data_IF_503109135332
#
_entry.id   IF_503109135332
#
_cell.length_a   1.000
_cell.length_b   1.000
_cell.length_c   1.000
_cell.angle_alpha   90.00
_cell.angle_beta   90.00
_cell.angle_gamma   90.00
#
_symmetry.space_group_name_H-M   'P 1'
#
loop_
_entity.id
_entity.type
_entity.pdbx_description
1 polymer ?
#
# COMPACT_ATOMS: atom_id res chain seq x y z
N UNK A 1 45.54 -10.89 40.16
CA UNK A 1 43.71 -11.25 38.90
C UNK A 1 43.57 -10.18 38.85
N UNK A 2 43.26 -10.07 37.42
CA UNK A 2 42.82 -8.84 37.00
C UNK A 2 41.90 -9.25 35.38
N UNK A 3 40.83 -9.35 35.73
CA UNK A 3 39.80 -9.70 34.74
C UNK A 3 39.41 -8.34 33.97
N UNK A 4 39.10 -8.62 33.07
CA UNK A 4 39.28 -7.64 31.78
C UNK A 4 38.05 -8.14 31.48
N UNK A 5 36.63 -7.09 31.84
CA UNK A 5 35.37 -7.45 31.30
C UNK A 5 35.41 -6.33 29.67
N UNK A 6 35.29 -7.16 28.73
CA UNK A 6 34.86 -6.93 27.46
C UNK A 6 33.42 -6.57 27.35
N UNK A 7 33.33 -5.56 27.39
CA UNK A 7 31.44 -4.62 27.14
C UNK A 7 31.50 -4.79 25.28
N UNK A 8 30.94 -6.10 25.27
CA UNK A 8 30.24 -6.10 23.75
C UNK A 8 29.52 -4.92 24.01
N UNK A 9 29.48 -3.86 22.93
CA UNK A 9 28.35 -2.77 23.06
C UNK A 9 27.64 -3.25 21.65
N UNK A 10 26.35 -4.16 21.66
CA UNK A 10 26.03 -4.84 20.84
C UNK A 10 24.89 -3.61 20.19
N UNK A 11 25.55 -3.00 19.51
CA UNK A 11 24.99 -2.00 18.36
C UNK A 11 23.95 -2.56 17.24
N UNK A 12 22.38 -2.42 18.18
CA UNK A 12 21.33 -2.69 17.27
C UNK A 12 21.15 -1.88 16.37
N UNK A 13 21.35 -2.40 15.03
CA UNK A 13 21.07 -1.92 13.85
C UNK A 13 19.35 -1.60 14.00
N UNK A 14 18.94 -0.98 13.99
CA UNK A 14 17.08 -0.86 14.08
C UNK A 14 17.06 -0.30 12.78
N UNK A 15 16.56 -1.22 11.37
CA UNK A 15 16.47 -1.24 10.15
C UNK A 15 15.44 0.24 10.17
N UNK A 16 15.86 1.44 10.24
CA UNK A 16 14.64 2.16 9.55
C UNK A 16 14.56 2.33 8.56
N UNK A 17 13.55 1.89 7.89
CA UNK A 17 12.84 1.94 6.47
C UNK A 17 12.74 3.53 6.10
N UNK A 18 13.88 3.84 5.36
CA UNK A 18 13.29 4.65 4.61
C UNK A 18 12.10 4.81 3.68
N UNK A 19 11.16 5.45 4.30
CA UNK A 19 9.76 5.20 3.05
C UNK A 19 10.56 6.05 1.81
N UNK A 20 10.40 5.59 0.84
CA UNK A 20 11.18 6.39 -0.63
C UNK A 20 10.27 7.59 -0.41
N UNK A 21 11.01 8.68 -1.70
CA UNK A 21 10.86 9.98 -1.49
C UNK A 21 9.66 9.74 -2.64
N UNK A 22 8.71 11.01 -2.17
CA UNK A 22 7.64 11.09 -3.28
C UNK A 22 8.10 11.34 -4.79
N UNK A 23 7.76 11.32 -5.76
CA UNK A 23 8.26 11.83 -7.00
C UNK A 23 7.72 13.30 -7.65
N UNK A 24 6.58 13.05 -6.87
CA UNK A 24 5.70 14.45 -6.91
C UNK A 24 4.76 15.22 -5.69
N UNK A 25 4.69 16.61 -4.99
CA UNK A 25 4.29 16.93 -4.04
C UNK A 25 3.28 18.00 -4.54
N UNK A 26 2.20 17.63 -4.17
CA UNK A 26 0.72 18.76 -4.55
C UNK A 26 0.29 19.12 -2.96
N UNK A 27 0.38 20.46 -2.97
CA UNK A 27 -0.03 21.59 -1.59
C UNK A 27 -1.47 21.86 -1.99
N UNK A 28 -2.13 22.06 -0.73
CA UNK A 28 -3.50 22.42 -0.55
C UNK A 28 -3.90 23.94 0.29
N UNK A 29 -4.44 24.69 0.04
CA UNK A 29 -4.87 25.32 1.10
C UNK A 29 -5.17 25.55 2.42
N UNK A 30 -5.32 25.67 3.35
CA UNK A 30 -5.94 25.73 4.21
C UNK A 30 -7.44 24.96 3.82
N UNK A 31 -8.16 24.18 4.74
CA UNK A 31 -9.50 23.70 4.37
C UNK A 31 -9.75 23.20 3.35
N UNK A 32 -8.91 23.64 2.29
CA UNK A 32 -9.25 23.15 1.00
C UNK A 32 -9.11 21.91 -0.13
N UNK A 33 -9.78 20.88 -0.59
CA UNK A 33 -9.32 19.92 -1.33
C UNK A 33 -9.26 19.93 -3.06
N UNK A 34 -9.55 21.56 -3.36
CA UNK A 34 -9.68 22.38 -4.54
C UNK A 34 -8.07 22.95 -4.80
N UNK A 35 -7.66 22.43 -5.93
CA UNK A 35 -6.15 23.15 -6.36
C UNK A 35 -6.39 24.91 -7.10
N UNK A 36 -5.46 25.43 -6.53
CA UNK A 36 -4.83 26.41 -7.57
C UNK A 36 -4.04 25.70 -8.88
N UNK A 37 -4.27 27.24 -9.50
CA UNK A 37 -3.47 26.63 -10.94
C UNK A 37 -2.15 26.49 -11.14
N UNK A 38 -1.13 26.84 -10.28
CA UNK A 38 0.06 26.64 -10.16
C UNK A 38 -0.12 24.79 -9.62
N UNK A 39 -1.05 24.86 -8.90
CA UNK A 39 -0.93 23.34 -8.85
C UNK A 39 -1.13 22.15 -9.24
N UNK A 40 -2.61 23.08 -9.99
CA UNK A 40 -2.50 22.01 -11.07
C UNK A 40 -1.42 21.44 -11.92
N UNK A 41 -0.82 22.62 -12.71
CA UNK A 41 0.00 22.74 -13.49
C UNK A 41 1.38 21.85 -13.24
N UNK A 42 1.53 21.76 -11.86
CA UNK A 42 2.73 20.64 -11.16
C UNK A 42 2.09 19.12 -11.82
N UNK A 43 0.75 18.86 -11.40
CA UNK A 43 0.45 17.56 -11.88
C UNK A 43 0.60 17.37 -13.83
N UNK A 44 0.31 17.94 -14.14
CA UNK A 44 0.45 18.15 -15.59
C UNK A 44 1.61 18.53 -16.45
N UNK A 45 2.13 18.78 -15.37
CA UNK A 45 4.25 18.57 -15.91
C UNK A 45 4.66 17.39 -15.44
N UNK A 46 3.97 16.92 -14.20
CA UNK A 46 4.76 15.74 -13.96
C UNK A 46 4.38 14.62 -15.10
N UNK A 47 3.17 14.73 -15.31
CA UNK A 47 2.24 13.70 -16.87
C UNK A 47 3.07 14.22 -17.83
N UNK A 48 3.32 15.08 -18.66
CA UNK A 48 4.12 15.41 -19.42
C UNK A 48 5.84 14.67 -19.45
N UNK A 49 6.00 15.29 -18.07
CA UNK A 49 7.67 14.51 -18.17
C UNK A 49 8.03 12.75 -17.66
N UNK A 50 6.72 12.05 -17.46
CA UNK A 50 6.95 10.66 -17.11
C UNK A 50 6.34 9.66 -18.15
N UNK A 51 7.43 8.79 -18.07
CA UNK A 51 7.90 7.53 -19.13
C UNK A 51 6.64 6.45 -18.46
N UNK A 52 5.56 6.70 -19.10
CA UNK A 52 4.41 5.87 -18.51
C UNK A 52 4.78 4.16 -18.96
N UNK A 53 5.53 3.54 -19.97
CA UNK A 53 6.01 2.70 -20.38
C UNK A 53 6.72 1.77 -19.20
N UNK A 54 7.42 3.10 -18.56
CA UNK A 54 8.22 2.40 -17.31
C UNK A 54 7.40 1.91 -15.52
N UNK A 55 6.39 2.70 -15.95
CA UNK A 55 5.55 3.40 -14.78
C UNK A 55 4.92 1.53 -14.35
N UNK A 56 4.56 0.72 -13.63
CA UNK A 56 4.03 -0.41 -13.19
C UNK A 56 2.63 0.43 -12.49
N UNK A 57 2.63 1.29 -11.42
CA UNK A 57 1.29 1.88 -10.88
C UNK A 57 2.17 3.15 -10.15
N UNK A 58 0.80 4.23 -9.96
CA UNK A 58 1.06 5.17 -9.12
C UNK A 58 0.49 5.01 -8.10
N UNK A 59 0.69 5.30 -7.11
CA UNK A 59 0.23 5.43 -5.33
C UNK A 59 0.09 6.69 -5.11
N UNK A 60 -1.16 7.24 -4.47
CA UNK A 60 -1.33 8.90 -4.33
C UNK A 60 -1.91 8.74 -2.66
N UNK A 61 -1.25 9.76 -1.55
CA UNK A 61 -1.27 10.04 -0.38
C UNK A 61 -1.50 11.01 0.29
N UNK A 62 -2.70 11.47 0.70
CA UNK A 62 -3.08 12.62 1.21
C UNK A 62 -3.02 12.92 2.63
N UNK A 63 -2.46 13.82 2.52
CA UNK A 63 -2.61 14.75 4.00
C UNK A 63 -3.32 15.69 4.30
N UNK A 64 -3.48 15.75 5.78
CA UNK A 64 -4.00 17.40 6.24
C UNK A 64 -2.76 17.84 7.42
N UNK A 65 -2.99 18.93 7.87
CA UNK A 65 -2.50 19.74 9.17
C UNK A 65 -2.72 19.23 10.20
N UNK A 66 -2.25 19.55 11.54
CA UNK A 66 -2.45 19.53 12.60
C UNK A 66 -4.15 19.21 13.40
N UNK A 67 -4.51 20.36 12.55
CA UNK A 67 -5.56 20.90 13.00
C UNK A 67 -7.02 20.72 12.93
N UNK A 68 -8.27 20.38 13.54
CA UNK A 68 -9.45 19.57 13.02
C UNK A 68 -9.65 18.55 13.68
N UNK A 69 -10.98 17.72 13.67
CA UNK A 69 -11.18 16.82 14.34
C UNK A 69 -10.11 15.65 13.02
N UNK A 70 -9.76 14.51 13.99
CA UNK A 70 -9.29 13.41 13.27
C UNK A 70 -10.79 12.83 12.09
N UNK A 71 -11.88 12.37 12.38
CA UNK A 71 -12.42 12.00 11.34
C UNK A 71 -12.71 12.71 10.14
N UNK A 72 -12.91 14.50 10.28
CA UNK A 72 -12.85 15.46 9.50
C UNK A 72 -11.68 15.41 8.56
N UNK A 73 -10.42 15.34 9.05
CA UNK A 73 -8.78 15.33 8.30
C UNK A 73 -8.84 14.00 7.55
N UNK A 74 -9.57 12.83 7.91
CA UNK A 74 -9.48 11.72 7.30
C UNK A 74 -10.22 11.76 5.93
N UNK A 75 -12.06 12.69 6.18
CA UNK A 75 -12.55 12.89 4.80
C UNK A 75 -11.91 13.84 3.87
N UNK A 76 -11.37 14.78 4.43
CA UNK A 76 -10.73 16.11 3.53
C UNK A 76 -9.44 15.38 3.10
N UNK A 77 -8.63 14.77 3.33
CA UNK A 77 -8.11 13.86 2.83
C UNK A 77 -7.57 13.07 1.92
N UNK A 78 -8.99 12.32 1.95
CA UNK A 78 -9.45 11.62 0.99
C UNK A 78 -10.32 12.09 -0.14
N UNK A 79 -10.76 13.52 -0.27
CA UNK A 79 -11.11 14.42 -1.13
C UNK A 79 -10.05 14.84 -1.95
N UNK A 80 -9.23 15.30 -1.35
CA UNK A 80 -7.75 15.67 -1.73
C UNK A 80 -6.93 14.79 -2.91
N UNK A 81 -6.86 13.09 -2.25
CA UNK A 81 -6.52 12.48 -3.09
C UNK A 81 -7.27 12.13 -4.34
N UNK A 82 -8.95 12.24 -3.85
CA UNK A 82 -9.64 12.28 -5.36
C UNK A 82 -9.44 13.00 -6.13
N UNK A 83 -9.48 14.42 -5.67
CA UNK A 83 -9.11 15.19 -6.74
C UNK A 83 -7.88 15.36 -7.82
N UNK A 84 -6.52 15.13 -7.34
CA UNK A 84 -5.22 14.83 -7.83
C UNK A 84 -5.61 13.51 -9.04
N UNK A 85 -6.28 12.30 -8.38
CA UNK A 85 -6.89 11.45 -9.25
C UNK A 85 -7.44 11.94 -10.45
N UNK A 86 -8.58 12.81 -10.29
CA UNK A 86 -9.49 12.93 -11.61
C UNK A 86 -8.44 14.18 -12.48
N UNK A 87 -8.05 14.93 -11.83
CA UNK A 87 -6.84 15.38 -12.72
C UNK A 87 -5.78 14.75 -13.77
N UNK A 88 -5.14 13.63 -12.87
CA UNK A 88 -4.67 12.83 -13.73
C UNK A 88 -5.13 12.12 -14.15
N UNK A 89 -6.20 11.63 -14.68
CA UNK A 89 -7.35 10.87 -15.30
C UNK A 89 -7.44 11.62 -16.36
N UNK A 90 -7.61 12.64 -16.05
CA UNK A 90 -8.43 14.12 -17.39
C UNK A 90 -7.27 14.34 -17.93
N UNK A 91 -6.26 14.27 -17.51
CA UNK A 91 -5.07 14.51 -18.34
C UNK A 91 -4.66 13.21 -19.03
N UNK A 92 -5.21 12.29 -19.13
CA UNK A 92 -4.70 11.17 -20.19
C UNK A 92 -3.56 10.27 -18.85
N UNK A 93 -3.69 9.86 -17.53
CA UNK A 93 -3.27 9.13 -17.32
C UNK A 93 -4.35 8.13 -17.22
N UNK A 94 -3.71 6.68 -17.58
CA UNK A 94 -4.47 5.97 -16.87
C UNK A 94 -4.78 4.99 -16.08
N UNK A 95 -6.08 5.30 -15.76
CA UNK A 95 -6.55 4.79 -13.94
C UNK A 95 -6.55 3.75 -14.02
N UNK A 96 -6.25 2.65 -15.04
CA UNK A 96 -5.87 1.15 -14.42
C UNK A 96 -4.44 1.28 -13.56
N UNK A 97 -3.39 1.95 -13.41
CA UNK A 97 -2.07 2.41 -13.26
C UNK A 97 -2.23 2.84 -11.54
N UNK A 98 -3.37 3.79 -11.38
CA UNK A 98 -3.42 4.04 -10.10
C UNK A 98 -3.68 3.44 -9.25
N UNK A 99 -3.32 2.36 -7.88
CA UNK A 99 -3.74 1.38 -7.32
C UNK A 99 -3.51 1.79 -5.93
N UNK A 100 -3.36 2.69 -5.38
CA UNK A 100 -3.60 3.02 -4.13
C UNK A 100 -3.85 4.57 -3.87
N UNK A 101 -5.05 4.68 -2.73
CA UNK A 101 -5.61 6.24 -3.31
C UNK A 101 -5.54 6.31 -1.57
N UNK A 102 -4.70 6.95 -0.51
CA UNK A 102 -5.12 7.22 0.41
C UNK A 102 -5.26 8.27 1.07
N UNK A 103 -6.65 8.97 1.95
CA UNK A 103 -6.44 9.55 2.83
C UNK A 103 -5.70 9.60 4.50
N UNK A 104 -4.65 10.59 4.78
CA UNK A 104 -3.91 9.50 5.99
C UNK A 104 -4.22 10.52 6.58
N UNK A 105 -4.99 11.09 6.63
CA UNK A 105 -6.01 12.52 7.86
C UNK A 105 -4.65 13.36 8.20
N UNK A 106 -4.79 13.97 9.71
CA UNK A 106 -3.96 15.12 10.12
C UNK A 106 -2.37 14.46 10.23
N UNK A 107 -1.60 15.26 9.75
CA UNK A 107 -0.14 15.04 10.49
C UNK A 107 0.11 15.59 12.00
N UNK A 108 0.24 15.01 13.38
CA UNK A 108 0.86 16.08 14.36
C UNK A 108 2.01 16.46 14.18
N UNK A 109 1.82 17.35 14.87
CA UNK A 109 3.19 18.32 14.66
C UNK A 109 3.71 18.54 16.19
N UNK A 110 4.87 18.64 16.54
CA UNK A 110 4.99 18.76 17.70
C UNK A 110 5.68 20.35 17.98
N UNK A 111 4.95 21.51 18.37
CA UNK A 111 4.57 22.41 17.97
C UNK A 111 6.01 23.63 19.10
N UNK A 112 7.14 22.66 19.47
CA UNK A 112 7.92 23.20 19.88
C UNK A 112 9.05 22.72 19.47
N UNK A 113 9.34 21.88 18.34
CA UNK A 113 10.01 21.19 17.54
C UNK A 113 9.87 21.59 15.81
N UNK A 114 9.29 22.44 15.78
CA UNK A 114 9.70 23.46 14.56
C UNK A 114 9.61 24.52 14.29
N UNK A 115 10.93 25.30 13.48
CA UNK A 115 11.27 26.78 13.48
C UNK A 115 9.59 27.33 12.71
N UNK A 116 8.90 26.87 12.30
CA UNK A 116 7.69 27.68 12.05
C UNK A 116 6.84 27.00 11.77
N UNK A 117 5.89 26.72 12.63
CA UNK A 117 4.49 26.19 12.88
C UNK A 117 3.49 26.48 11.18
N UNK A 118 3.57 28.14 11.15
CA UNK A 118 2.48 28.14 9.79
C UNK A 118 3.06 27.35 8.81
N UNK A 119 4.48 27.60 8.34
CA UNK A 119 4.99 26.88 6.85
C UNK A 119 5.23 25.49 7.20
N UNK A 120 5.31 24.52 8.31
CA UNK A 120 5.25 22.88 8.39
C UNK A 120 4.00 23.25 8.32
N UNK A 121 2.69 23.43 8.66
CA UNK A 121 1.12 23.21 8.25
C UNK A 121 1.33 23.26 6.96
N UNK A 122 1.48 24.23 6.57
CA UNK A 122 1.54 24.61 4.64
C UNK A 122 1.77 23.28 3.87
N UNK A 123 3.25 22.82 4.47
CA UNK A 123 4.14 21.85 3.82
C UNK A 123 3.42 20.37 4.12
N UNK A 124 2.38 19.93 5.32
CA UNK A 124 1.69 19.20 5.53
C UNK A 124 0.17 19.21 4.51
N UNK A 125 -0.41 20.12 4.34
CA UNK A 125 -1.58 20.03 3.61
C UNK A 125 -1.20 19.30 2.21
N UNK A 126 -1.05 18.49 1.67
CA UNK A 126 -0.54 18.08 0.83
C UNK A 126 -0.78 16.51 0.45
N UNK A 127 -0.84 16.55 -1.26
CA UNK A 127 -1.10 14.92 -1.53
C UNK A 127 0.60 14.50 -2.45
N UNK A 128 0.71 13.67 -1.79
CA UNK A 128 2.61 13.13 -2.60
C UNK A 128 1.74 11.86 -3.45
N UNK A 129 2.82 11.81 -4.27
CA UNK A 129 2.54 10.56 -5.69
C UNK A 129 4.04 10.24 -5.06
N UNK A 130 3.70 8.72 -5.79
CA UNK A 130 5.00 7.40 -5.50
C UNK A 130 4.88 6.51 -7.14
N UNK A 131 5.55 6.71 -7.72
CA UNK A 131 5.93 5.35 -8.97
C UNK A 131 6.30 3.91 -8.18
N UNK A 132 5.43 3.32 -8.61
CA UNK A 132 6.10 1.79 -8.63
C UNK A 132 6.42 1.54 -9.94
N UNK A 133 7.90 1.44 -10.31
CA UNK A 133 8.64 1.58 -11.61
C UNK A 133 8.40 0.11 -11.94
N UNK A 134 8.59 -0.88 -13.26
CA UNK A 134 8.39 -2.09 -14.04
C UNK A 134 9.17 -2.84 -13.47
N UNK A 135 8.93 -3.97 -12.72
CA UNK A 135 9.72 -4.55 -12.25
C UNK A 135 10.71 -4.47 -11.14
N UNK A 136 10.53 -3.42 -10.45
CA UNK A 136 11.12 -2.65 -9.11
C UNK A 136 10.95 -3.68 -8.14
N UNK A 137 10.29 -4.66 -7.88
CA UNK A 137 10.32 -5.69 -7.11
C UNK A 137 11.40 -7.16 -7.08
N UNK A 138 11.74 -6.96 -8.10
CA UNK A 138 13.08 -8.48 -8.52
C UNK A 138 12.70 -9.16 -9.69
N UNK A 139 13.34 -10.09 -9.56
CA UNK A 139 12.94 -11.20 -10.35
C UNK A 139 12.14 -12.14 -9.86
N UNK A 140 10.87 -12.90 -10.50
CA UNK A 140 9.84 -13.50 -10.17
C UNK A 140 8.73 -13.09 -8.93
N UNK A 141 9.04 -11.68 -8.89
CA UNK A 141 7.73 -10.58 -8.28
C UNK A 141 6.97 -9.75 -9.44
N UNK A 142 6.18 -10.12 -9.11
CA UNK A 142 4.89 -9.06 -10.51
C UNK A 142 3.84 -8.65 -10.02
N UNK A 143 3.33 -7.79 -10.01
CA UNK A 143 1.75 -6.96 -9.36
C UNK A 143 0.45 -7.86 -10.27
N UNK A 144 0.54 -8.39 -11.08
CA UNK A 144 -0.87 -9.28 -12.18
C UNK A 144 0.01 -10.60 -12.91
N UNK A 145 -1.50 -11.35 -12.72
CA UNK A 145 -0.62 -12.80 -13.39
C UNK A 145 -0.77 -12.41 -14.73
N UNK A 146 0.42 -13.33 -15.11
CA UNK A 146 0.93 -12.82 -16.43
C UNK A 146 0.32 -14.54 -17.20
N UNK A 147 0.56 -14.58 -18.39
CA UNK A 147 0.66 -15.98 -18.96
C UNK A 147 1.24 -16.93 -18.99
N UNK A 148 2.42 -16.76 -18.48
CA UNK A 148 2.66 -17.73 -17.68
C UNK A 148 3.67 -17.00 -16.14
N UNK A 149 3.75 -18.37 -15.44
CA UNK A 149 4.41 -18.10 -14.42
C UNK A 149 5.43 -19.44 -14.17
N UNK A 150 6.53 -19.52 -13.26
CA UNK A 150 7.52 -20.35 -12.77
C UNK A 150 6.79 -20.73 -11.20
N UNK A 151 7.19 -22.10 -10.68
CA UNK A 151 6.89 -22.50 -9.22
C UNK A 151 8.10 -21.25 -8.18
N UNK A 152 7.28 -20.72 -7.46
CA UNK A 152 7.78 -20.04 -6.42
C UNK A 152 7.60 -18.42 -6.54
N UNK A 153 6.91 -18.39 -8.48
CA UNK A 153 6.88 -16.76 -8.94
C UNK A 153 5.93 -16.25 -7.47
N UNK A 154 5.87 -15.07 -7.06
CA UNK A 154 4.92 -14.19 -6.03
C UNK A 154 4.16 -13.38 -6.88
N UNK A 155 2.95 -13.07 -6.89
CA UNK A 155 1.98 -12.06 -7.49
C UNK A 155 1.42 -11.27 -6.69
N UNK A 156 2.13 -9.93 -6.25
CA UNK A 156 1.42 -9.23 -5.39
C UNK A 156 0.31 -8.57 -5.82
N UNK A 157 -0.98 -8.60 -5.17
CA UNK A 157 -2.19 -7.96 -5.48
C UNK A 157 -2.51 -6.42 -5.23
N UNK A 158 -2.10 -5.80 -5.97
CA UNK A 158 -1.92 -3.92 -5.34
C UNK A 158 -3.28 -3.44 -5.31
N UNK A 159 -4.13 -4.31 -6.17
CA UNK A 159 -5.70 -3.81 -6.18
C UNK A 159 -6.67 -4.28 -5.19
N UNK A 160 -6.06 -5.26 -4.59
CA UNK A 160 -6.28 -5.80 -3.42
C UNK A 160 -6.07 -5.10 -2.16
N UNK A 161 -7.22 -4.33 -1.94
CA UNK A 161 -7.57 -3.22 -0.63
C UNK A 161 -8.09 -3.75 0.21
N UNK A 162 -7.67 -3.66 1.59
CA UNK A 162 -8.37 -3.55 2.79
C UNK A 162 -8.59 -1.95 3.64
N UNK A 163 -9.72 -2.02 4.51
CA UNK A 163 -9.64 -0.83 5.07
C UNK A 163 -8.64 -1.05 6.53
N UNK A 164 -7.93 0.18 7.00
CA UNK A 164 -7.34 0.03 8.06
C UNK A 164 -7.78 -0.53 9.20
N UNK A 165 -6.70 -1.52 9.39
CA UNK A 165 -7.03 -2.55 10.70
C UNK A 165 -8.33 -3.81 10.53
N UNK A 166 -8.81 -3.90 8.83
CA UNK A 166 -9.84 -4.87 8.99
C UNK A 166 -9.07 -5.81 7.66
N UNK A 167 -10.44 -7.00 7.75
CA UNK A 167 -9.96 -8.19 7.01
C UNK A 167 -10.86 -8.23 5.66
N UNK A 168 -11.88 -7.12 6.07
CA UNK A 168 -13.26 -7.22 5.45
C UNK A 168 -12.67 -6.30 3.89
N UNK A 169 -12.68 -7.12 2.28
CA UNK A 169 -12.96 -6.89 1.14
C UNK A 169 -14.10 -5.96 0.69
N UNK A 170 -12.71 -4.88 0.51
CA UNK A 170 -13.76 -3.34 -0.75
C UNK A 170 -14.30 -4.05 -1.66
N UNK A 171 -15.43 -3.43 -2.26
CA UNK A 171 -16.04 -3.71 -3.40
C UNK A 171 -14.67 -3.52 -4.79
N UNK A 172 -14.72 -2.73 -4.37
CA UNK A 172 -13.21 -1.93 -5.82
C UNK A 172 -12.06 -4.08 -5.70
N UNK A 173 -12.07 -4.48 -4.68
CA UNK A 173 -11.30 -5.10 -4.19
C UNK A 173 -11.87 -6.66 -4.82
N UNK A 174 -13.12 -6.96 -4.95
CA UNK A 174 -13.85 -7.69 -5.31
C UNK A 174 -13.90 -8.12 -6.87
N UNK A 175 -14.14 -6.48 -7.82
CA UNK A 175 -14.31 -6.58 -8.99
C UNK A 175 -12.73 -6.68 -9.80
N UNK A 176 -11.66 -6.87 -8.50
CA UNK A 176 -10.32 -7.19 -8.88
C UNK A 176 -10.29 -8.56 -8.78
N UNK A 177 -10.63 -9.15 -7.77
CA UNK A 177 -10.61 -11.07 -7.85
C UNK A 177 -11.67 -11.17 -8.44
N UNK A 178 -12.52 -10.76 -9.50
CA UNK A 178 -13.40 -10.96 -10.55
C UNK A 178 -12.39 -11.63 -11.47
N UNK A 179 -11.84 -10.37 -11.70
CA UNK A 179 -10.65 -11.03 -13.00
C UNK A 179 -9.89 -12.01 -12.86
N UNK A 180 -9.56 -11.91 -11.41
CA UNK A 180 -8.18 -13.01 -11.15
C UNK A 180 -8.84 -14.22 -11.26
N UNK A 181 -9.99 -14.08 -10.72
CA UNK A 181 -10.98 -15.47 -11.14
C UNK A 181 -10.93 -16.10 -12.23
N UNK A 182 -11.36 -15.21 -13.40
CA UNK A 182 -11.34 -15.74 -14.91
C UNK A 182 -10.02 -16.33 -15.47
N UNK A 183 -9.00 -15.95 -14.78
CA UNK A 183 -7.62 -16.10 -15.17
C UNK A 183 -7.27 -17.89 -14.45
N UNK A 184 -7.54 -17.70 -13.26
CA UNK A 184 -7.62 -18.68 -12.25
C UNK A 184 -8.40 -20.16 -12.56
N UNK A 185 -9.73 -19.76 -13.53
CA UNK A 185 -10.67 -21.00 -14.14
C UNK A 185 -9.55 -21.54 -15.59
N UNK A 186 -8.81 -20.59 -16.27
CA UNK A 186 -7.77 -20.77 -17.47
C UNK A 186 -7.26 -21.78 -17.01
N UNK A 187 -6.60 -21.36 -15.71
CA UNK A 187 -5.34 -22.42 -15.70
C UNK A 187 -5.71 -23.18 -13.98
N UNK A 188 -6.32 -24.07 -14.68
CA UNK A 188 -6.90 -25.41 -13.71
C UNK A 188 -5.85 -25.90 -13.30
N UNK A 189 -4.53 -25.92 -13.45
CA UNK A 189 -3.63 -27.17 -12.43
C UNK A 189 -2.94 -26.05 -11.75
N UNK A 190 -2.59 -24.87 -11.58
CA UNK A 190 -1.86 -24.30 -10.94
C UNK A 190 -2.88 -24.63 -9.47
N UNK A 191 -1.51 -24.22 -8.43
CA UNK A 191 -1.70 -24.54 -7.33
C UNK A 191 -1.15 -23.42 -6.34
N UNK A 192 -2.04 -22.80 -5.29
CA UNK A 192 -0.71 -21.42 -5.05
C UNK A 192 -1.23 -21.23 -3.63
N UNK A 193 -0.67 -20.46 -2.76
CA UNK A 193 -0.46 -19.98 -1.24
C UNK A 193 -0.82 -18.21 -1.76
N UNK A 194 -1.89 -18.30 -0.65
CA UNK A 194 -2.52 -16.80 -0.64
C UNK A 194 -1.63 -15.82 1.13
N UNK A 195 -1.04 -15.31 0.80
CA UNK A 195 -0.13 -14.69 1.79
C UNK A 195 -0.82 -13.33 2.09
N UNK A 196 -1.27 -12.87 3.45
CA UNK A 196 -1.61 -11.94 3.78
C UNK A 196 -0.54 -11.29 4.85
N UNK A 197 -0.32 -9.92 4.35
CA UNK A 197 0.43 -9.11 5.48
C UNK A 197 -0.08 -8.23 5.64
N UNK A 198 0.36 -7.61 6.87
CA UNK A 198 -0.06 -6.44 7.90
C UNK A 198 1.72 -5.37 8.24
N UNK A 199 1.00 -4.36 8.05
CA UNK A 199 2.42 -3.50 8.46
C UNK A 199 2.30 -2.17 10.09
N UNK A 200 3.88 -2.58 10.29
CA UNK A 200 3.86 -2.10 11.01
C UNK A 200 3.44 -2.30 12.70
N UNK A 201 3.55 -3.92 12.75
CA UNK A 201 3.27 -4.62 13.99
C UNK A 201 4.57 -4.53 15.05
N UNK A 202 4.33 -4.18 16.20
CA UNK A 202 6.33 -4.11 17.11
C UNK A 202 6.29 -6.07 16.83
N UNK A 203 7.86 -5.62 16.95
CA UNK A 203 8.68 -7.20 17.29
C UNK A 203 8.00 -7.92 17.86
N UNK A 204 7.48 -7.53 18.79
CA UNK A 204 7.23 -8.71 19.70
C UNK A 204 6.01 -9.36 19.89
N UNK A 205 5.42 -8.54 18.62
CA UNK A 205 4.14 -8.79 18.10
C UNK A 205 4.02 -9.77 16.78
N UNK A 206 3.56 -11.10 16.29
CA UNK A 206 3.63 -11.44 15.13
C UNK A 206 2.44 -11.01 14.00
N UNK A 207 1.63 -10.45 14.63
CA UNK A 207 0.50 -10.20 13.76
C UNK A 207 -0.21 -8.83 14.04
N UNK A 208 -0.69 -8.02 13.47
CA UNK A 208 -1.90 -6.78 14.15
C UNK A 208 -2.96 -7.54 14.58
N UNK A 209 -3.74 -6.52 15.24
CA UNK A 209 -5.10 -7.03 15.68
C UNK A 209 -6.28 -6.59 14.36
N UNK A 210 -7.04 -7.67 14.15
CA UNK A 210 -8.42 -7.77 13.16
C UNK A 210 -9.60 -6.60 14.00
N UNK A 211 -10.02 -5.51 13.78
CA UNK A 211 -10.89 -5.18 13.92
C UNK A 211 -12.05 -5.34 13.52
N UNK A 212 -12.27 -6.07 12.72
CA UNK A 212 -13.77 -7.20 12.87
C UNK A 212 -13.47 -8.12 13.85
N UNK A 213 -12.40 -8.85 14.35
CA UNK A 213 -12.61 -10.15 14.80
C UNK A 213 -12.49 -9.90 16.08
N UNK A 214 -11.51 -9.00 16.38
CA UNK A 214 -10.68 -8.69 17.76
C UNK A 214 -9.53 -9.47 17.96
N UNK A 215 -9.31 -10.50 17.15
CA UNK A 215 -8.34 -11.04 17.50
C UNK A 215 -6.70 -10.13 16.39
N UNK A 216 -5.58 -11.41 16.92
CA UNK A 216 -4.25 -10.40 16.86
C UNK A 216 -4.04 -11.83 15.16
N UNK A 217 -4.58 -11.67 14.37
CA UNK A 217 -4.94 -12.44 13.51
C UNK A 217 -5.20 -11.71 12.14
N UNK A 218 -4.70 -10.32 11.76
CA UNK A 218 -5.37 -9.45 10.77
C UNK A 218 -4.88 -10.01 9.52
N UNK A 219 -3.28 -10.51 9.30
CA UNK A 219 -2.92 -10.89 7.90
C UNK A 219 -3.42 -11.75 7.48
N UNK A 220 -3.48 -13.09 8.71
CA UNK A 220 -3.87 -14.30 8.54
C UNK A 220 -5.84 -14.20 7.78
N UNK A 221 -6.44 -13.62 8.66
CA UNK A 221 -7.93 -13.16 8.01
C UNK A 221 -8.28 -12.53 6.81
N UNK A 222 -7.25 -11.81 6.46
CA UNK A 222 -6.85 -10.76 5.24
C UNK A 222 -6.75 -12.17 3.72
N UNK A 223 -5.85 -13.05 4.17
CA UNK A 223 -5.65 -14.27 3.34
C UNK A 223 -6.92 -14.82 3.24
N UNK A 224 -7.47 -15.25 4.67
CA UNK A 224 -8.66 -16.44 4.41
C UNK A 224 -9.53 -15.51 3.67
N UNK A 225 -10.13 -14.29 3.65
CA UNK A 225 -11.42 -13.72 3.12
C UNK A 225 -11.07 -13.75 1.91
N UNK A 226 -9.69 -13.70 1.15
CA UNK A 226 -9.39 -13.53 -0.54
C UNK A 226 -9.41 -15.03 -0.36
N UNK A 227 -8.90 -16.19 -0.09
CA UNK A 227 -9.46 -17.54 -0.35
C UNK A 227 -10.69 -17.59 0.00
N UNK A 228 -11.54 -17.74 0.62
CA UNK A 228 -12.93 -17.58 0.77
C UNK A 228 -13.58 -17.13 -0.56
N UNK A 229 -13.35 -15.86 -1.09
CA UNK A 229 -13.80 -15.47 -2.29
C UNK A 229 -14.04 -16.53 -3.35
N UNK A 230 -12.50 -16.83 -3.62
CA UNK A 230 -12.09 -17.13 -4.71
C UNK A 230 -12.47 -18.63 -4.72
N UNK A 231 -12.89 -19.58 -3.70
CA UNK A 231 -13.80 -20.48 -3.24
C UNK A 231 -15.08 -20.40 -3.68
N UNK A 232 -15.85 -19.46 -3.28
CA UNK A 232 -17.17 -19.37 -3.16
C UNK A 232 -17.70 -18.79 -5.44
N UNK A 233 -16.09 -18.08 -5.76
CA UNK A 233 -16.37 -17.98 -6.99
C UNK A 233 -16.29 -19.55 -8.05
N UNK A 234 -15.59 -20.46 -7.49
CA UNK A 234 -15.77 -21.77 -7.89
C UNK A 234 -14.12 -22.27 -8.42
N UNK A 235 -13.22 -21.87 -7.65
CA UNK A 235 -11.47 -21.67 -7.65
C UNK A 235 -11.51 -23.07 -6.70
N UNK A 236 -11.24 -24.03 -6.88
CA UNK A 236 -11.03 -25.41 -6.31
C UNK A 236 -10.12 -25.33 -4.72
N UNK A 237 -10.90 -25.55 -3.91
CA UNK A 237 -10.12 -25.28 -2.69
C UNK A 237 -8.76 -26.09 -2.81
N UNK A 238 -9.00 -26.75 -3.22
CA UNK A 238 -7.78 -28.28 -3.06
C UNK A 238 -6.20 -27.37 -3.79
N UNK A 239 -6.72 -26.75 -4.26
CA UNK A 239 -5.68 -25.60 -5.55
C UNK A 239 -4.92 -24.57 -4.56
N UNK A 240 -5.52 -24.07 -3.59
CA UNK A 240 -5.14 -22.83 -2.54
C UNK A 240 -5.18 -23.37 -1.01
N UNK A 241 -3.76 -22.98 -0.66
CA UNK A 241 -3.69 -22.67 0.64
C UNK A 241 -3.74 -20.96 1.41
N UNK A 242 -3.76 -20.84 2.37
CA UNK A 242 -3.72 -19.23 2.66
C UNK A 242 -2.94 -19.53 4.19
N UNK A 243 -2.16 -18.44 4.19
CA UNK A 243 -1.04 -18.36 5.73
C UNK A 243 -0.70 -16.60 5.60
N UNK A 244 -0.95 -16.43 7.25
CA UNK A 244 -0.63 -15.11 7.69
C UNK A 244 0.52 -14.54 8.49
N UNK A 245 1.04 -13.66 7.32
CA UNK A 245 2.97 -13.74 7.36
C UNK A 245 3.00 -12.66 8.37
N UNK A 246 2.34 -12.17 9.01
CA UNK A 246 2.35 -10.63 9.83
C UNK A 246 3.16 -9.76 9.49
N UNK A 247 4.46 -8.93 9.62
CA UNK A 247 5.60 -8.06 9.08
C UNK A 247 6.56 -8.89 9.29
N UNK A 248 6.81 -9.96 8.65
CA UNK A 248 8.04 -10.57 8.48
C UNK A 248 8.34 -10.48 7.12
N UNK A 249 7.43 -10.29 6.04
CA UNK A 249 8.38 -9.85 5.09
C UNK A 249 7.97 -8.46 4.07
N UNK A 250 8.24 -7.40 5.09
CA UNK A 250 8.21 -6.38 4.14
C UNK A 250 9.33 -6.22 2.83
N UNK A 251 8.41 -5.42 1.75
CA UNK A 251 8.96 -5.12 0.29
C UNK A 251 9.58 -3.94 0.05
N UNK A 252 10.09 -3.25 2.21
CA UNK A 252 11.08 -2.12 1.58
C UNK A 252 10.40 -0.95 0.96
N UNK A 253 9.04 -0.93 0.44
CA UNK A 253 9.00 -0.09 -0.64
C UNK A 253 7.80 0.77 0.40
N UNK A 254 7.47 0.74 1.48
CA UNK A 254 6.48 1.87 2.18
C UNK A 254 5.29 0.44 2.58
N UNK A 255 4.83 1.41 3.76
CA UNK A 255 3.81 0.91 4.71
C UNK A 255 2.06 0.02 3.98
N UNK A 256 1.68 1.14 3.04
CA UNK A 256 0.85 0.39 2.49
C UNK A 256 1.15 -0.74 1.67
N UNK A 257 2.25 -1.02 1.01
CA UNK A 257 3.05 -2.31 0.20
C UNK A 257 2.65 -3.26 1.03
N UNK A 258 3.26 -3.26 2.39
CA UNK A 258 3.18 -4.05 3.20
C UNK A 258 1.85 -4.62 3.77
N UNK A 259 0.71 -4.05 3.32
CA UNK A 259 -0.47 -4.00 4.04
C UNK A 259 -1.10 -4.79 2.53
N UNK A 260 -0.77 -6.30 2.15
CA UNK A 260 -0.97 -6.57 0.89
C UNK A 260 -1.80 -7.91 1.26
N UNK A 261 -1.99 -8.75 0.48
CA UNK A 261 -2.24 -9.89 -0.19
C UNK A 261 -1.19 -10.08 -1.68
N UNK A 262 -0.60 -11.33 -1.50
CA UNK A 262 -0.02 -11.94 -2.44
C UNK A 262 -0.35 -13.28 -3.11
N UNK A 263 0.04 -14.29 -3.82
CA UNK A 263 -0.11 -15.09 -4.18
C UNK A 263 1.24 -15.41 -4.59
N UNK A 264 1.98 -17.07 -3.70
CA UNK A 264 2.97 -18.35 -4.36
C UNK A 264 2.87 -19.20 -5.36
N UNK A 265 3.34 -19.04 -6.38
CA UNK A 265 2.96 -19.89 -6.99
C UNK A 265 3.30 -21.46 -6.53
N UNK A 266 2.70 -22.45 -6.00
CA UNK A 266 3.50 -24.00 -5.62
C UNK A 266 3.61 -24.78 -6.75
N UNK A 267 2.60 -24.91 -7.62
CA UNK A 267 2.91 -25.80 -8.92
C UNK A 267 1.89 -25.50 -10.36
N UNK A 268 2.13 -26.30 -11.32
CA UNK A 268 1.59 -25.32 -12.49
C UNK A 268 1.39 -27.00 -12.93
#
# INVERSE_FOLDING_TARGET
MKNLSVIVLLLFSGYLSAQGKPVETVYFEFDKFTLNNNQIQTIVDFIKKVDTTKIESIQIYGYCDDRGANDYNFELSKNRVITVQNILTENGFNKNKIVIIEGKGRIIVQKDKVENLSETRSKNRRVDLFIVKKNSFGKGIYTSFQESHKVGDRIYLEKILFALGSSKLTEQSKKELDAIVLLLQQQKTMEFEIRGHVCCTPSHYQDAIDKDTQERKLSLNRAKNVYRYLMNKGINSLRMHYIGSGNKFPLGQGEALDRRVEFVILKI
#
